data_IF_945107646815
#
_entry.id   IF_945107646815
#
_cell.length_a   1.000
_cell.length_b   1.000
_cell.length_c   1.000
_cell.angle_alpha   90.00
_cell.angle_beta   90.00
_cell.angle_gamma   90.00
#
_symmetry.space_group_name_H-M   'P 1'
#
loop_
_entity.id
_entity.type
_entity.pdbx_description
1 polymer ?
#
# COMPACT_ATOMS: atom_id res chain seq x y z
N UNK A 1 10.93 -7.75 11.68
CA UNK A 1 9.75 -7.59 10.59
C UNK A 1 8.55 -8.17 11.27
N UNK A 2 7.60 -7.05 11.53
CA UNK A 2 6.59 -7.63 12.68
C UNK A 2 5.27 -7.66 11.69
N UNK A 3 4.38 -8.61 12.16
CA UNK A 3 3.40 -8.99 11.14
C UNK A 3 2.10 -7.87 12.23
N UNK A 4 1.46 -6.55 11.29
CA UNK A 4 0.85 -5.75 11.74
C UNK A 4 -1.03 -6.35 11.53
N UNK A 5 -1.07 -7.14 10.68
CA UNK A 5 -2.71 -7.26 10.35
C UNK A 5 -2.70 -8.39 9.24
N UNK A 6 -3.24 -9.43 9.20
CA UNK A 6 -3.95 -9.70 8.04
C UNK A 6 -5.29 -9.67 7.65
N UNK A 7 -5.61 -9.62 6.61
CA UNK A 7 -6.68 -8.65 5.70
C UNK A 7 -7.32 -9.38 4.27
N UNK A 8 -8.99 -9.58 4.34
CA UNK A 8 -8.87 -10.23 3.19
C UNK A 8 -9.27 -9.09 1.96
N UNK A 9 -8.67 -9.33 1.32
CA UNK A 9 -8.77 -9.07 -0.30
C UNK A 9 -9.71 -9.50 -1.24
N UNK A 10 -11.02 -9.48 -1.09
CA UNK A 10 -11.26 -10.38 -2.11
C UNK A 10 -11.78 -11.83 -2.10
N UNK A 11 -11.32 -12.18 -1.12
CA UNK A 11 -11.53 -13.35 -0.91
C UNK A 11 -10.14 -14.06 -0.62
N UNK A 12 -9.03 -13.12 -0.65
CA UNK A 12 -7.81 -14.13 -0.73
C UNK A 12 -6.83 -12.78 0.63
N UNK A 13 -6.17 -14.14 1.34
CA UNK A 13 -5.58 -13.22 2.70
C UNK A 13 -4.60 -12.71 2.93
N UNK A 14 -4.22 -11.83 2.80
CA UNK A 14 -2.90 -11.10 3.04
C UNK A 14 -2.14 -11.02 4.09
N UNK A 15 -1.04 -10.89 4.36
CA UNK A 15 -0.37 -10.56 5.35
C UNK A 15 0.02 -9.56 5.35
N UNK A 16 0.14 -8.19 6.21
CA UNK A 16 0.64 -6.41 6.46
C UNK A 16 1.93 -6.46 7.86
N UNK A 17 2.91 -6.36 7.22
CA UNK A 17 4.02 -6.31 8.16
C UNK A 17 4.00 -4.79 8.23
N UNK A 18 5.08 -4.65 9.77
CA UNK A 18 5.61 -3.63 9.68
C UNK A 18 7.50 -3.87 9.44
N UNK A 19 8.18 -3.32 8.41
CA UNK A 19 9.46 -3.60 8.59
C UNK A 19 10.34 -2.14 9.19
N UNK A 20 11.71 -2.41 9.74
CA UNK A 20 12.71 -1.18 10.14
C UNK A 20 13.50 -0.94 9.22
N UNK A 21 13.82 0.19 8.95
CA UNK A 21 14.78 0.33 7.87
C UNK A 21 15.75 -0.39 7.40
N UNK A 22 16.55 -1.12 6.78
CA UNK A 22 17.29 -1.66 6.54
C UNK A 22 16.73 -3.32 6.61
N UNK A 23 15.44 -3.90 7.04
CA UNK A 23 15.14 -5.17 7.37
C UNK A 23 15.29 -5.70 6.03
N UNK A 24 14.13 -5.36 4.73
CA UNK A 24 13.87 -5.42 3.90
C UNK A 24 14.80 -4.77 2.45
N UNK A 25 15.65 -6.18 2.03
CA UNK A 25 17.28 -5.31 1.31
C UNK A 25 16.23 -4.94 0.16
N UNK A 26 15.14 -5.80 -0.58
CA UNK A 26 14.68 -5.46 -1.55
C UNK A 26 14.02 -3.74 -1.39
N UNK A 27 13.34 -3.48 -0.49
CA UNK A 27 13.18 -1.97 -0.13
C UNK A 27 13.79 -1.18 -0.11
N UNK A 28 14.92 -1.28 0.88
CA UNK A 28 15.93 -0.44 1.26
C UNK A 28 16.90 -0.58 -0.16
N UNK A 29 17.11 -1.44 -0.73
CA UNK A 29 17.77 -1.06 -2.19
C UNK A 29 17.28 -0.18 -3.14
N UNK A 30 15.99 -0.15 -3.08
CA UNK A 30 15.14 0.38 -4.35
C UNK A 30 14.32 1.74 -3.77
N UNK A 31 14.85 1.93 -2.48
CA UNK A 31 14.36 2.88 -1.31
C UNK A 31 12.59 3.12 -1.47
N UNK A 32 11.96 1.81 -1.27
CA UNK A 32 10.66 1.64 -0.94
C UNK A 32 10.19 1.99 0.08
N UNK A 33 8.86 3.13 0.72
CA UNK A 33 8.19 3.24 1.56
C UNK A 33 7.83 1.62 1.89
N UNK A 34 6.88 1.15 1.02
CA UNK A 34 6.02 0.29 1.00
C UNK A 34 6.55 -0.76 0.05
N UNK A 35 5.44 -2.18 -0.25
CA UNK A 35 5.98 -3.01 -1.09
C UNK A 35 4.50 -4.41 -0.75
N UNK A 36 4.18 -4.21 -2.04
CA UNK A 36 2.82 -5.61 -2.32
C UNK A 36 3.75 -6.40 -3.36
N UNK A 37 4.05 -7.50 -2.76
CA UNK A 37 4.08 -9.12 -3.09
C UNK A 37 3.24 -9.79 -3.10
N UNK A 38 2.86 -10.10 -4.63
CA UNK A 38 1.56 -10.27 -5.09
C UNK A 38 1.36 -12.03 -5.36
N UNK A 39 2.88 -12.80 -5.66
CA UNK A 39 2.51 -13.59 -5.10
C UNK A 39 2.07 -14.73 -3.88
N UNK A 40 3.17 -14.16 -2.83
CA UNK A 40 2.96 -14.59 -1.58
C UNK A 40 1.98 -13.48 -0.39
N UNK A 41 1.42 -12.89 -1.10
CA UNK A 41 0.30 -11.80 -0.89
C UNK A 41 0.67 -11.39 0.49
N UNK A 42 1.43 -10.33 0.64
CA UNK A 42 2.24 -9.94 1.22
C UNK A 42 1.73 -8.34 1.35
N UNK A 43 1.99 -7.76 2.19
CA UNK A 43 2.28 -6.07 2.29
C UNK A 43 3.16 -5.89 3.28
N UNK A 44 4.08 -4.64 2.91
CA UNK A 44 5.37 -4.44 4.00
C UNK A 44 4.99 -3.01 3.86
N UNK A 45 5.13 -2.32 4.86
CA UNK A 45 5.17 -1.11 5.13
C UNK A 45 6.47 -0.77 6.13
N UNK A 46 7.23 0.33 5.64
CA UNK A 46 8.19 0.71 6.23
C UNK A 46 7.71 1.39 7.90
N UNK A 47 8.37 1.37 8.51
CA UNK A 47 8.11 2.05 9.88
C UNK A 47 9.28 3.30 9.51
N UNK A 48 8.67 4.69 9.75
CA UNK A 48 9.51 5.97 8.88
C UNK A 48 10.43 6.21 10.63
N UNK A 49 9.33 6.12 11.65
CA UNK A 49 10.46 6.54 12.75
C UNK A 49 11.76 6.00 12.81
N UNK A 50 12.24 4.52 12.18
CA UNK A 50 13.62 4.06 12.07
C UNK A 50 14.46 4.31 11.13
N UNK A 51 13.73 5.36 10.23
CA UNK A 51 14.74 6.12 9.34
C UNK A 51 15.16 6.73 9.63
N UNK A 52 16.74 7.21 8.56
CA UNK A 52 17.56 8.80 9.30
C UNK A 52 16.41 9.96 8.40
N UNK A 53 15.68 9.64 6.99
CA UNK A 53 15.29 10.97 7.01
C UNK A 53 13.97 11.38 7.63
N UNK A 54 12.44 10.27 7.59
CA UNK A 54 11.25 10.53 8.70
C UNK A 54 12.06 10.54 10.45
N UNK A 55 12.65 10.44 10.65
CA UNK A 55 12.94 10.29 11.90
C UNK A 55 12.86 11.19 12.66
N UNK A 56 13.36 12.63 12.56
CA UNK A 56 13.16 13.73 13.23
C UNK A 56 11.73 14.77 12.72
N UNK A 57 11.04 13.77 12.02
CA UNK A 57 9.49 14.53 12.17
C UNK A 57 8.58 14.29 13.33
N UNK A 58 7.41 14.77 13.44
CA UNK A 58 6.64 14.59 14.30
C UNK A 58 6.05 12.89 13.72
N UNK A 59 5.48 12.38 15.16
CA UNK A 59 4.63 10.98 15.01
C UNK A 59 3.09 11.45 13.98
N UNK A 60 2.75 12.49 14.04
CA UNK A 60 1.70 12.46 13.26
C UNK A 60 2.29 12.72 11.77
N UNK A 61 3.14 13.39 10.99
CA UNK A 61 3.68 13.46 10.28
C UNK A 61 4.13 12.02 9.29
N UNK A 62 4.41 11.38 10.31
CA UNK A 62 5.06 9.76 10.17
C UNK A 62 4.07 8.74 9.96
N UNK A 63 2.94 8.77 10.87
CA UNK A 63 1.75 8.16 10.41
C UNK A 63 0.54 8.57 9.61
N UNK A 64 0.56 9.54 9.21
CA UNK A 64 -0.54 9.73 8.11
C UNK A 64 0.41 9.24 6.69
N UNK A 65 1.90 9.70 6.51
CA UNK A 65 2.69 9.05 5.44
C UNK A 65 2.80 7.50 4.99
N UNK A 66 2.45 7.05 6.69
CA UNK A 66 2.36 5.62 6.15
C UNK A 66 0.75 5.14 5.92
N UNK A 67 0.22 5.65 6.19
CA UNK A 67 -1.25 5.37 6.17
C UNK A 67 -1.67 5.63 4.54
N UNK A 68 -1.22 6.62 4.03
CA UNK A 68 -1.25 6.85 2.71
C UNK A 68 -0.45 5.99 2.05
N UNK A 69 0.79 5.22 2.75
CA UNK A 69 1.69 4.09 1.71
C UNK A 69 0.74 2.91 2.01
N UNK A 70 0.26 2.76 3.07
CA UNK A 70 -0.95 1.14 3.06
C UNK A 70 -1.86 1.38 2.68
N UNK A 71 -2.55 2.78 2.20
CA UNK A 71 -3.75 2.62 0.90
C UNK A 71 -3.10 2.36 -0.35
N UNK A 72 -1.97 3.27 -0.50
CA UNK A 72 -1.40 2.64 -1.78
C UNK A 72 -0.98 1.02 -1.76
N UNK A 73 -0.39 0.65 -1.37
CA UNK A 73 -0.33 -1.36 -1.64
C UNK A 73 -1.42 -1.96 -1.22
N UNK A 74 -2.30 -1.08 -0.87
CA UNK A 74 -3.22 -2.15 -0.50
C UNK A 74 -4.73 -2.01 -1.95
N UNK A 75 -4.81 -0.90 -2.39
CA UNK A 75 -4.64 -1.03 -4.39
C UNK A 75 -4.00 -1.83 -4.63
N UNK A 76 -2.76 -1.53 -5.47
CA UNK A 76 -2.31 -2.67 -5.51
C UNK A 76 -2.52 -4.25 -5.43
N UNK A 77 -2.82 -4.28 -3.80
CA UNK A 77 -3.49 -5.83 -3.65
C UNK A 77 -5.30 -6.12 -4.49
N UNK A 78 -5.80 -5.30 -4.33
CA UNK A 78 -7.07 -4.99 -5.00
C UNK A 78 -7.31 -5.23 -6.53
N UNK A 79 -6.33 -5.02 -6.92
CA UNK A 79 -6.23 -4.92 -8.32
C UNK A 79 -5.49 -6.32 -9.17
N UNK A 80 -4.92 -6.73 -8.59
CA UNK A 80 -3.98 -7.71 -8.62
C UNK A 80 -5.06 -8.40 -7.79
N UNK A 81 -5.97 -9.13 -7.32
CA UNK A 81 -7.27 -10.27 -7.04
C UNK A 81 -8.66 -9.85 -8.42
N UNK A 82 -8.07 -8.58 -8.48
CA UNK A 82 -9.43 -8.43 -9.69
C UNK A 82 -8.66 -8.90 -11.09
N UNK A 83 -7.81 -9.15 -11.01
CA UNK A 83 -6.96 -10.13 -12.52
C UNK A 83 -6.30 -9.35 -13.21
N UNK A 84 -5.92 -7.79 -12.49
CA UNK A 84 -5.80 -6.59 -13.73
C UNK A 84 -4.04 -6.95 -13.25
N UNK A 85 -3.45 -7.54 -12.55
CA UNK A 85 -1.74 -7.57 -12.86
C UNK A 85 -1.50 -8.27 -13.63
N UNK A 86 -2.14 -8.70 -14.97
CA UNK A 86 -1.09 -9.45 -15.98
C UNK A 86 -2.06 -8.98 -16.87
N UNK A 87 -1.24 -8.69 -18.37
CA UNK A 87 -1.09 -8.13 -19.46
C UNK A 87 -0.59 -8.94 -20.65
N UNK A 88 -1.24 -9.69 -20.89
CA UNK A 88 -0.50 -10.92 -21.87
C UNK A 88 0.55 -10.17 -22.76
N UNK A 89 0.07 -9.18 -23.65
CA UNK A 89 0.83 -8.17 -24.52
C UNK A 89 1.44 -7.42 -23.93
N UNK A 90 1.32 -6.86 -23.01
CA UNK A 90 2.42 -5.37 -22.53
C UNK A 90 2.34 -5.70 -20.70
N UNK A 91 3.24 -6.85 -20.11
CA UNK A 91 2.68 -6.91 -18.92
C UNK A 91 3.64 -5.83 -18.13
N UNK A 92 4.14 -4.91 -18.32
CA UNK A 92 4.35 -3.74 -17.93
C UNK A 92 3.52 -2.35 -17.87
N UNK A 93 2.43 -2.70 -19.09
CA UNK A 93 1.09 -1.55 -18.86
C UNK A 93 -0.13 -2.25 -18.16
N UNK A 94 -0.33 -3.44 -17.57
CA UNK A 94 -1.25 -3.60 -16.95
C UNK A 94 -1.73 -2.92 -15.29
N UNK A 95 -2.98 -2.79 -15.60
CA UNK A 95 -3.77 -1.47 -14.77
C UNK A 95 -3.56 -1.58 -13.07
N UNK A 96 -2.86 -2.81 -12.53
CA UNK A 96 -2.59 -2.71 -11.26
C UNK A 96 -0.93 -2.30 -11.12
N UNK A 97 -0.31 -2.14 -12.27
CA UNK A 97 1.13 -1.60 -12.26
C UNK A 97 1.03 0.10 -13.01
N UNK A 98 -0.17 0.48 -12.38
CA UNK A 98 -0.47 2.19 -12.73
C UNK A 98 -0.28 2.96 -11.55
N UNK A 99 1.02 3.07 -11.35
CA UNK A 99 1.11 3.45 -10.31
C UNK A 99 0.92 5.64 -9.86
N UNK A 100 0.72 5.81 -11.23
CA UNK A 100 -0.22 7.22 -10.74
C UNK A 100 -1.43 7.18 -10.57
N UNK A 101 -2.37 5.99 -10.99
CA UNK A 101 -4.02 5.66 -10.79
C UNK A 101 -3.81 5.19 -9.46
N UNK A 102 -3.01 4.47 -8.87
CA UNK A 102 -2.72 4.12 -7.60
C UNK A 102 -2.24 5.17 -6.88
N UNK A 103 -2.03 5.93 -7.04
CA UNK A 103 -1.47 7.08 -6.01
C UNK A 103 -2.65 8.09 -6.00
N UNK A 104 -3.24 8.09 -7.29
CA UNK A 104 -5.01 9.06 -6.99
C UNK A 104 -5.42 8.25 -6.29
N UNK A 105 -6.12 6.68 -6.37
CA UNK A 105 -6.63 6.40 -5.26
C UNK A 105 -6.35 6.45 -3.77
N UNK A 106 -5.23 6.38 -3.82
CA UNK A 106 -4.80 6.32 -2.83
C UNK A 106 -4.84 7.58 -1.85
N UNK A 107 -4.59 8.82 -2.12
CA UNK A 107 -4.49 9.67 -2.06
C UNK A 107 -5.77 10.56 -1.69
N UNK A 108 -6.65 10.07 -2.74
CA UNK A 108 -8.18 10.73 -2.77
C UNK A 108 -9.46 9.56 -2.18
N UNK A 109 -9.09 8.71 -2.07
CA UNK A 109 -9.97 7.48 -1.06
C UNK A 109 -10.58 8.10 0.08
N UNK A 110 -9.91 8.65 0.99
CA UNK A 110 -10.55 9.32 2.10
C UNK A 110 -11.47 10.41 2.09
N UNK A 111 -10.96 11.00 1.15
CA UNK A 111 -12.17 11.86 0.85
C UNK A 111 -12.91 11.54 0.15
N UNK A 112 -13.19 11.16 -0.79
CA UNK A 112 -14.06 10.28 -1.43
C UNK A 112 -14.75 9.56 -0.46
N UNK A 113 -14.76 8.39 0.28
CA UNK A 113 -15.48 7.84 1.51
C UNK A 113 -15.91 9.01 2.40
N UNK A 114 -15.71 10.13 2.56
CA UNK A 114 -16.59 11.33 3.36
C UNK A 114 -17.63 12.01 2.60
N UNK A 115 -17.14 11.99 1.08
CA UNK A 115 -18.17 12.64 0.61
C UNK A 115 -19.18 11.45 0.54
N UNK A 116 -18.86 10.26 0.26
CA UNK A 116 -20.00 8.99 0.33
C UNK A 116 -20.88 8.86 1.65
N UNK A 117 -20.07 9.06 3.01
CA UNK A 117 -20.97 9.56 4.04
C UNK A 117 -22.03 10.03 4.64
N UNK A 118 -21.52 11.82 3.67
CA UNK A 118 -22.33 12.57 3.86
C UNK A 118 -23.45 12.24 2.97
N UNK A 119 -23.68 11.87 1.95
CA UNK A 119 -24.56 11.81 1.22
C UNK A 119 -25.56 10.43 1.18
N UNK A 120 -25.01 9.81 2.27
CA UNK A 120 -25.61 8.34 2.68
C UNK A 120 -25.60 7.20 2.05
N UNK A 121 -24.43 7.06 1.19
CA UNK A 121 -24.58 6.11 -0.49
C UNK A 121 -23.28 5.25 0.27
N UNK A 122 -22.70 4.94 1.46
CA UNK A 122 -21.74 4.45 1.95
C UNK A 122 -21.99 3.19 1.23
N UNK A 123 -23.06 2.33 1.24
CA UNK A 123 -23.83 0.70 1.31
C UNK A 123 -24.21 1.19 2.70
#
# INVERSE_FOLDING_TARGET
>A
MKLFRKVDILGTRYSVYRVSSGENEYMEKLNYGGLCTTIDHRIYILDLSTTEEWGGETEEVRKSMEACTLRHEVIHAFLNESGLQWNSFAPENAWAKNEEMVDWIAIQAPKIFKVYQELGCVG
#
